data_IF_640024421217
#
_entry.id   IF_640024421217
#
_cell.length_a   1.000
_cell.length_b   1.000
_cell.length_c   1.000
_cell.angle_alpha   90.00
_cell.angle_beta   90.00
_cell.angle_gamma   90.00
#
_symmetry.space_group_name_H-M   'P 1'
#
loop_
_entity.id
_entity.type
_entity.pdbx_description
1 polymer ?
#
# COMPACT_ATOMS: atom_id res chain seq x y z
N UNK A 1 4.20 -20.08 44.74
CA UNK A 1 4.63 -20.02 43.51
C UNK A 1 3.58 -19.69 42.15
N UNK A 2 3.74 -18.73 41.80
CA UNK A 2 3.07 -18.41 40.58
C UNK A 2 3.31 -19.11 39.46
N UNK A 3 2.07 -19.44 38.59
CA UNK A 3 1.92 -20.18 37.30
C UNK A 3 2.61 -19.05 36.44
N UNK A 4 3.79 -19.57 35.26
CA UNK A 4 4.79 -18.49 34.38
C UNK A 4 3.81 -18.26 33.37
N UNK A 5 2.67 -19.33 32.57
CA UNK A 5 1.63 -18.93 31.73
C UNK A 5 0.55 -18.48 32.18
N UNK A 6 0.08 -18.11 33.20
CA UNK A 6 -1.08 -17.71 33.50
C UNK A 6 -1.16 -16.40 34.66
N UNK A 7 -0.11 -16.53 35.25
CA UNK A 7 0.37 -15.74 36.47
C UNK A 7 -0.68 -15.81 37.64
N UNK A 8 -1.76 -16.70 37.41
CA UNK A 8 -2.57 -16.85 38.83
C UNK A 8 -1.65 -17.55 39.85
N UNK A 9 -2.32 -17.82 40.72
CA UNK A 9 -1.66 -18.55 42.34
C UNK A 9 -2.71 -20.09 41.62
N UNK A 10 -1.93 -20.79 40.74
CA UNK A 10 -3.36 -22.31 40.83
C UNK A 10 -2.85 -23.52 41.58
N UNK A 11 -3.67 -24.16 41.91
CA UNK A 11 -3.18 -25.84 42.48
C UNK A 11 -2.69 -25.98 41.39
N UNK A 12 -1.27 -26.54 42.05
CA UNK A 12 -0.41 -28.01 40.61
C UNK A 12 -0.49 -28.64 40.69
N UNK A 13 -0.84 -29.30 39.58
CA UNK A 13 -1.41 -30.63 39.33
C UNK A 13 -0.13 -31.28 38.57
N UNK A 14 0.06 -32.17 39.16
CA UNK A 14 1.75 -32.48 38.92
C UNK A 14 2.91 -31.55 38.87
N UNK A 15 3.26 -30.93 37.19
CA UNK A 15 3.98 -30.48 37.11
C UNK A 15 3.29 -29.11 36.08
N UNK A 16 2.01 -29.09 36.07
CA UNK A 16 1.54 -28.26 35.40
C UNK A 16 0.43 -27.41 36.16
N UNK A 17 -0.19 -26.31 35.69
CA UNK A 17 -1.20 -25.39 36.19
C UNK A 17 -2.31 -25.85 35.70
N UNK A 18 -3.30 -26.04 36.75
CA UNK A 18 -4.34 -26.49 36.73
C UNK A 18 -5.37 -25.65 35.66
N UNK A 19 -5.77 -24.20 36.04
CA UNK A 19 -5.48 -23.10 35.23
C UNK A 19 -5.67 -23.23 33.44
N UNK A 20 -4.16 -23.57 33.07
CA UNK A 20 -3.86 -23.77 32.15
C UNK A 20 -4.40 -24.84 31.33
N UNK A 21 -4.60 -25.97 31.87
CA UNK A 21 -5.34 -27.14 31.37
C UNK A 21 -6.48 -27.02 31.47
N UNK A 22 -7.13 -26.25 32.06
CA UNK A 22 -8.82 -26.19 31.82
C UNK A 22 -8.53 -25.07 30.43
N UNK A 23 -7.96 -24.01 30.71
CA UNK A 23 -8.14 -22.97 29.19
C UNK A 23 -7.56 -24.09 27.89
N UNK A 24 -6.70 -24.65 27.76
CA UNK A 24 -6.48 -25.08 26.65
C UNK A 24 -7.54 -26.39 26.28
N UNK A 25 -7.83 -27.43 27.39
CA UNK A 25 -9.67 -28.45 26.58
C UNK A 25 -10.29 -27.35 26.63
N UNK A 26 -11.23 -26.48 27.19
CA UNK A 26 -12.18 -25.57 26.33
C UNK A 26 -11.80 -24.36 25.14
N UNK A 27 -10.75 -24.40 24.89
CA UNK A 27 -10.20 -23.63 23.38
C UNK A 27 -10.44 -25.00 22.37
N UNK A 28 -9.94 -26.39 22.91
CA UNK A 28 -10.50 -27.42 21.53
C UNK A 28 -12.17 -27.61 21.43
N UNK A 29 -13.23 -27.18 22.56
CA UNK A 29 -14.46 -27.63 22.16
C UNK A 29 -15.07 -26.37 21.50
N UNK A 30 -14.35 -25.08 21.06
CA UNK A 30 -15.40 -24.15 20.50
C UNK A 30 -14.73 -24.15 19.07
N UNK A 31 -14.37 -25.44 18.58
CA UNK A 31 -13.75 -25.36 17.55
C UNK A 31 -14.28 -26.74 16.65
N UNK A 32 -15.69 -26.55 17.09
CA UNK A 32 -16.76 -27.92 16.23
C UNK A 32 -18.12 -27.50 16.22
N UNK A 33 -18.30 -26.37 16.31
CA UNK A 33 -19.94 -25.65 16.21
C UNK A 33 -19.76 -24.36 15.84
N UNK A 34 -20.22 -23.84 14.60
CA UNK A 34 -21.18 -23.05 14.28
C UNK A 34 -21.20 -22.77 12.84
N UNK A 35 -21.88 -23.47 11.82
CA UNK A 35 -22.35 -23.00 10.76
C UNK A 35 -23.96 -21.99 10.80
N UNK A 36 -23.30 -20.79 10.42
CA UNK A 36 -24.46 -19.82 10.33
C UNK A 36 -24.55 -18.76 9.22
N UNK A 37 -25.90 -18.26 8.52
CA UNK A 37 -25.60 -18.29 7.15
C UNK A 37 -25.77 -17.01 6.25
N UNK A 38 -25.50 -16.72 4.73
CA UNK A 38 -25.27 -15.52 4.00
C UNK A 38 -26.66 -14.63 4.40
N UNK A 39 -26.42 -13.46 4.34
CA UNK A 39 -27.38 -12.25 3.91
C UNK A 39 -26.45 -11.44 3.10
N UNK A 40 -27.73 -10.97 2.20
CA UNK A 40 -26.78 -10.13 1.23
C UNK A 40 -27.17 -8.53 1.33
N UNK A 41 -25.91 -7.43 0.24
CA UNK A 41 -25.98 -6.54 0.60
C UNK A 41 -26.63 -5.34 0.33
N UNK A 42 -26.93 -4.18 1.19
CA UNK A 42 -27.50 -3.18 0.92
C UNK A 42 -26.75 -2.09 0.42
N UNK A 43 -27.08 -1.83 -0.61
CA UNK A 43 -26.69 -0.43 -1.60
C UNK A 43 -26.04 0.88 -0.57
N UNK A 44 -24.41 0.87 -0.80
CA UNK A 44 -23.74 2.51 -0.52
C UNK A 44 -23.30 2.93 -1.42
N UNK A 45 -23.84 3.72 -2.25
CA UNK A 45 -23.41 4.18 -3.59
C UNK A 45 -22.05 4.83 -3.31
N UNK A 46 -21.51 4.12 -3.71
CA UNK A 46 -19.62 4.73 -4.15
C UNK A 46 -19.31 5.96 -4.64
N UNK A 47 -18.75 7.19 -4.17
CA UNK A 47 -18.75 8.33 -4.26
C UNK A 47 -18.10 8.37 -5.66
N UNK A 48 -17.39 7.20 -6.32
CA UNK A 48 -17.22 7.16 -7.93
C UNK A 48 -18.34 7.12 -8.67
N UNK A 49 -19.29 6.74 -8.34
CA UNK A 49 -20.78 6.61 -9.52
C UNK A 49 -21.14 8.33 -9.14
N UNK A 50 -20.97 9.57 -8.71
CA UNK A 50 -21.14 10.90 -8.46
C UNK A 50 -20.64 11.06 -9.47
N UNK A 51 -19.38 10.82 -9.53
CA UNK A 51 -18.56 11.35 -10.85
C UNK A 51 -18.78 11.47 -11.94
N UNK A 52 -19.16 9.94 -11.87
CA UNK A 52 -19.65 9.44 -13.36
C UNK A 52 -20.82 10.29 -14.45
N UNK A 53 -21.86 10.31 -12.87
CA UNK A 53 -23.18 10.94 -13.75
C UNK A 53 -23.00 12.47 -13.83
N UNK A 54 -21.94 13.20 -13.43
CA UNK A 54 -21.40 14.30 -13.52
C UNK A 54 -20.99 14.63 -14.82
N UNK A 55 -19.93 13.78 -15.04
CA UNK A 55 -19.10 13.63 -16.43
C UNK A 55 -20.06 13.51 -17.62
N UNK A 56 -21.45 12.62 -17.43
CA UNK A 56 -22.45 12.35 -18.70
C UNK A 56 -23.65 13.69 -19.10
N UNK A 57 -23.31 14.42 -17.83
CA UNK A 57 -24.52 15.69 -17.86
C UNK A 57 -23.69 16.94 -18.43
N UNK A 58 -22.18 16.80 -18.58
CA UNK A 58 -21.42 17.95 -19.63
C UNK A 58 -21.63 17.53 -21.20
N UNK A 59 -21.36 15.78 -21.61
CA UNK A 59 -21.53 15.60 -22.54
C UNK A 59 -22.57 15.79 -23.54
N UNK A 60 -24.06 16.25 -22.91
CA UNK A 60 -25.07 16.26 -23.32
C UNK A 60 -25.83 17.85 -23.68
N UNK A 61 -24.57 18.29 -23.48
CA UNK A 61 -25.06 19.89 -23.54
C UNK A 61 -24.27 20.53 -24.74
N UNK A 62 -23.26 19.56 -25.66
CA UNK A 62 -22.77 20.01 -26.83
C UNK A 62 -23.58 19.21 -28.36
N UNK A 63 -24.89 19.00 -28.28
CA UNK A 63 -25.59 18.69 -29.34
C UNK A 63 -26.50 18.96 -29.83
N UNK A 64 -26.56 20.70 -30.08
CA UNK A 64 -27.39 21.36 -30.58
C UNK A 64 -27.43 22.59 -31.76
N UNK A 65 -26.81 22.04 -32.72
CA UNK A 65 -27.02 22.83 -33.78
C UNK A 65 -26.36 22.09 -34.66
N UNK A 66 -27.07 21.76 -36.01
CA UNK A 66 -27.27 22.33 -37.37
C UNK A 66 -28.36 21.04 -37.61
N UNK A 67 -29.50 21.08 -37.98
CA UNK A 67 -30.45 20.87 -39.12
C UNK A 67 -30.36 20.98 -39.91
N UNK A 68 -30.40 20.05 -41.20
CA UNK A 68 -30.08 20.14 -42.37
C UNK A 68 -31.63 20.26 -42.95
N UNK A 69 -31.69 21.41 -44.10
CA UNK A 69 -33.40 21.86 -44.26
C UNK A 69 -32.88 22.12 -45.89
N UNK A 70 -33.22 21.29 -46.55
CA UNK A 70 -33.22 20.93 -48.22
C UNK A 70 -34.75 21.87 -48.22
N UNK A 71 -34.67 23.05 -48.83
CA UNK A 71 -35.79 23.45 -49.83
C UNK A 71 -35.39 24.21 -51.03
N UNK A 72 -35.81 23.76 -51.81
CA UNK A 72 -35.89 24.21 -53.45
C UNK A 72 -37.08 25.34 -53.57
N UNK A 73 -36.17 26.11 -54.43
CA UNK A 73 -36.79 27.03 -55.55
C UNK A 73 -35.87 28.56 -55.67
N UNK A 74 -36.50 28.44 -56.84
CA UNK A 74 -35.49 29.13 -58.05
C UNK A 74 -35.52 31.09 -58.02
N UNK A 75 -34.59 31.44 -58.86
CA UNK A 75 -34.42 32.90 -59.72
C UNK A 75 -34.66 33.90 -58.54
N UNK A 76 -33.46 35.01 -59.06
CA UNK A 76 -33.04 36.39 -59.58
C UNK A 76 -32.17 36.39 -59.23
N UNK A 77 -31.44 36.69 -60.22
CA UNK A 77 -30.09 37.59 -60.67
C UNK A 77 -30.21 38.84 -60.15
N UNK A 78 -29.22 39.33 -59.28
CA UNK A 78 -28.87 41.01 -59.56
C UNK A 78 -27.03 40.87 -59.05
N UNK A 79 -27.11 41.91 -60.21
CA UNK A 79 -25.14 42.34 -60.94
C UNK A 79 -24.41 42.78 -59.43
N UNK A 80 -22.98 42.23 -59.61
CA UNK A 80 -21.83 43.16 -59.33
C UNK A 80 -21.62 44.45 -58.66
N UNK A 81 -20.97 44.03 -57.39
CA UNK A 81 -19.88 45.02 -56.64
C UNK A 81 -18.52 43.89 -56.18
N UNK A 82 -17.57 43.42 -56.86
CA UNK A 82 -16.38 43.43 -56.06
C UNK A 82 -15.96 44.38 -56.32
N UNK A 83 -14.26 44.65 -56.05
CA UNK A 83 -13.49 43.86 -55.01
C UNK A 83 -12.99 44.42 -54.06
N UNK A 84 -12.40 43.57 -52.98
CA UNK A 84 -11.33 43.12 -52.44
C UNK A 84 -11.10 41.78 -51.93
N UNK A 85 -10.72 40.72 -52.71
CA UNK A 85 -10.40 39.30 -52.14
C UNK A 85 -9.39 39.10 -51.13
N UNK A 86 -9.68 39.62 -49.70
CA UNK A 86 -8.28 39.23 -49.24
C UNK A 86 -7.83 37.36 -49.05
N UNK A 87 -6.84 37.20 -49.95
CA UNK A 87 -6.07 35.92 -50.48
C UNK A 87 -6.72 35.17 -49.26
N UNK A 88 -7.42 34.08 -49.86
CA UNK A 88 -7.47 33.03 -48.10
C UNK A 88 -6.14 32.70 -47.63
N UNK A 89 -4.92 32.37 -48.08
CA UNK A 89 -3.69 32.52 -48.06
C UNK A 89 -3.53 33.35 -47.17
N UNK A 90 -3.01 34.59 -47.14
CA UNK A 90 -2.85 35.84 -46.35
C UNK A 90 -3.85 35.58 -45.12
N UNK A 91 -4.88 35.31 -44.80
CA UNK A 91 -5.64 35.50 -44.09
C UNK A 91 -5.23 34.09 -43.17
N UNK A 92 -4.85 33.19 -43.45
CA UNK A 92 -4.92 31.90 -43.43
C UNK A 92 -2.83 32.00 -42.34
N UNK A 93 -1.84 32.43 -42.66
CA UNK A 93 -0.98 33.57 -42.61
C UNK A 93 -0.84 33.70 -41.34
N UNK A 94 -1.91 34.70 -41.23
CA UNK A 94 -1.77 35.51 -40.23
C UNK A 94 -2.45 35.23 -39.03
N UNK A 95 -3.17 34.50 -39.13
CA UNK A 95 -3.43 33.31 -37.83
C UNK A 95 -2.60 32.37 -37.44
N UNK A 96 -1.51 32.41 -38.42
CA UNK A 96 -0.63 31.00 -37.96
C UNK A 96 0.73 31.61 -36.88
N UNK A 97 0.63 33.29 -37.75
CA UNK A 97 1.64 34.25 -37.01
C UNK A 97 1.17 35.09 -35.44
N UNK A 98 -0.04 34.92 -35.77
CA UNK A 98 -0.71 35.74 -33.97
C UNK A 98 -0.49 34.37 -32.95
N UNK A 99 -0.12 33.11 -33.39
CA UNK A 99 0.49 32.47 -32.54
C UNK A 99 1.11 32.07 -31.63
N UNK A 100 2.00 32.98 -32.42
CA UNK A 100 3.45 32.92 -31.82
C UNK A 100 3.73 33.95 -30.83
N UNK A 101 2.98 34.37 -29.70
CA UNK A 101 3.28 34.71 -28.55
C UNK A 101 4.49 33.74 -28.14
N UNK A 102 6.07 34.70 -27.97
CA UNK A 102 7.11 33.70 -26.84
C UNK A 102 6.10 32.95 -26.01
N UNK A 103 5.96 31.68 -25.70
CA UNK A 103 5.58 30.88 -24.59
C UNK A 103 5.72 31.80 -23.44
N UNK A 104 5.23 32.05 -22.45
CA UNK A 104 5.63 32.12 -21.20
C UNK A 104 6.22 31.24 -20.48
N UNK A 105 7.34 31.56 -20.42
CA UNK A 105 8.88 30.64 -19.69
C UNK A 105 8.11 30.30 -17.99
N UNK A 106 6.83 30.17 -17.23
CA UNK A 106 6.06 29.42 -16.33
C UNK A 106 7.32 28.12 -16.20
N UNK A 107 8.84 28.50 -15.93
CA UNK A 107 9.74 27.69 -15.16
C UNK A 107 9.56 27.48 -13.79
N UNK A 108 8.59 26.92 -13.47
CA UNK A 108 8.56 26.48 -11.83
C UNK A 108 9.56 25.68 -11.66
N UNK A 109 11.00 26.36 -11.70
CA UNK A 109 12.11 25.89 -11.11
C UNK A 109 11.49 24.81 -10.19
N UNK A 110 12.28 23.45 -10.39
CA UNK A 110 11.91 22.35 -9.53
C UNK A 110 12.85 22.96 -8.26
N UNK A 111 12.49 23.48 -7.48
CA UNK A 111 12.74 23.12 -6.24
C UNK A 111 13.06 21.96 -5.32
N UNK A 112 14.42 21.47 -5.48
CA UNK A 112 14.19 20.33 -4.71
C UNK A 112 13.83 20.51 -3.26
N UNK A 113 12.87 19.35 -2.53
CA UNK A 113 12.28 19.80 -1.83
C UNK A 113 13.35 19.40 -0.61
N UNK A 114 13.96 20.52 0.10
CA UNK A 114 14.85 20.11 0.85
C UNK A 114 14.15 18.63 1.97
N UNK A 115 14.98 18.08 1.51
CA UNK A 115 15.21 16.84 2.35
C UNK A 115 14.43 16.84 4.05
N UNK A 116 12.95 16.89 4.14
CA UNK A 116 12.02 16.67 5.30
C UNK A 116 12.93 15.87 6.80
N UNK A 117 13.57 16.55 7.20
CA UNK A 117 14.28 15.90 7.75
C UNK A 117 13.27 14.87 8.85
N UNK A 118 13.14 13.81 8.69
CA UNK A 118 12.36 12.68 8.70
C UNK A 118 12.49 12.45 10.63
N UNK A 119 11.57 13.03 11.27
CA UNK A 119 11.74 13.20 12.76
C UNK A 119 12.04 11.77 13.21
N UNK A 120 12.76 10.89 13.32
CA UNK A 120 12.99 9.71 13.63
C UNK A 120 12.18 8.89 14.92
N UNK A 121 12.11 7.77 14.87
CA UNK A 121 11.54 7.28 16.43
C UNK A 121 11.78 7.67 17.61
N UNK A 122 13.37 7.77 17.85
CA UNK A 122 14.60 8.18 19.04
C UNK A 122 14.38 9.73 18.91
N UNK A 123 13.43 10.61 19.54
CA UNK A 123 14.63 11.85 19.75
C UNK A 123 16.04 12.27 19.44
N UNK A 124 16.10 13.03 19.55
CA UNK A 124 18.10 12.95 19.57
C UNK A 124 18.36 13.47 20.88
N UNK A 125 17.25 14.34 21.41
CA UNK A 125 17.44 14.48 23.34
C UNK A 125 16.47 13.82 24.16
N UNK A 126 17.45 13.11 25.28
CA UNK A 126 16.61 12.69 26.16
C UNK A 126 15.94 11.43 25.50
N UNK A 127 16.25 10.43 25.33
CA UNK A 127 15.78 9.30 24.12
C UNK A 127 14.77 8.42 25.32
N UNK A 128 13.29 8.58 25.15
CA UNK A 128 12.39 7.48 25.56
C UNK A 128 13.07 6.20 25.65
N UNK A 129 12.94 5.93 26.64
CA UNK A 129 12.84 4.23 27.03
C UNK A 129 12.06 3.20 26.21
N UNK A 130 11.02 3.71 26.52
CA UNK A 130 10.17 3.07 24.56
C UNK A 130 9.62 4.14 24.09
N UNK A 131 9.60 3.08 22.51
CA UNK A 131 9.06 4.01 21.60
C UNK A 131 7.99 3.92 20.74
N UNK A 132 7.68 4.13 19.82
CA UNK A 132 6.28 3.84 19.38
C UNK A 132 6.62 3.91 17.55
N UNK A 133 6.89 2.75 17.29
CA UNK A 133 7.27 2.38 15.64
C UNK A 133 6.21 1.63 15.15
N UNK A 134 6.06 2.43 13.67
CA UNK A 134 4.76 1.82 12.66
C UNK A 134 5.21 0.42 11.69
N UNK A 135 4.92 -0.43 12.53
CA UNK A 135 5.05 -1.55 11.79
C UNK A 135 4.28 -2.22 10.28
N UNK A 136 4.59 -2.53 9.83
CA UNK A 136 4.15 -3.26 8.64
C UNK A 136 4.71 -4.98 8.01
N UNK A 137 3.92 -5.45 6.98
CA UNK A 137 4.68 -6.78 6.38
C UNK A 137 4.73 -6.30 4.97
N UNK A 138 5.56 -6.62 4.68
CA UNK A 138 5.94 -6.69 2.85
C UNK A 138 6.77 -8.02 2.15
N UNK A 139 6.13 -8.13 1.00
CA UNK A 139 6.64 -9.20 0.58
C UNK A 139 7.78 -9.02 -0.76
N UNK A 140 9.08 -9.41 -1.24
CA UNK A 140 9.35 -9.14 -2.31
C UNK A 140 9.20 -10.81 -2.63
N UNK A 141 8.81 -10.19 -3.97
CA UNK A 141 8.74 -11.15 -5.27
C UNK A 141 9.03 -10.69 -6.68
N UNK A 142 10.04 -11.26 -7.64
CA UNK A 142 10.48 -11.10 -8.44
C UNK A 142 11.32 -9.91 -8.51
N UNK A 143 11.88 -9.32 -7.12
CA UNK A 143 12.57 -8.35 -6.91
C UNK A 143 11.43 -6.99 -6.16
N UNK A 144 10.47 -6.88 -6.78
CA UNK A 144 9.56 -6.07 -6.53
C UNK A 144 8.95 -6.09 -5.31
N UNK A 145 7.83 -5.34 -4.81
CA UNK A 145 7.14 -5.33 -3.31
C UNK A 145 5.68 -5.12 -4.02
N UNK A 146 5.05 -6.25 -4.32
CA UNK A 146 3.56 -6.31 -4.41
C UNK A 146 2.66 -5.89 -3.28
N UNK A 147 2.02 -4.20 -3.53
CA UNK A 147 1.38 -3.77 -2.64
C UNK A 147 0.13 -4.74 -1.82
N UNK A 148 -0.82 -5.67 -2.79
CA UNK A 148 -1.41 -6.70 -2.69
C UNK A 148 -1.28 -8.01 -1.58
N UNK A 149 0.20 -8.20 -1.32
CA UNK A 149 0.60 -8.83 -0.58
C UNK A 149 0.80 -8.68 0.62
N UNK A 150 0.95 -7.50 0.60
CA UNK A 150 1.67 -6.76 2.29
C UNK A 150 0.46 -6.10 2.63
N UNK A 151 0.80 -5.90 4.20
CA UNK A 151 0.40 -5.28 5.16
C UNK A 151 0.35 -4.02 5.55
N UNK A 152 -0.83 -3.42 6.12
CA UNK A 152 -0.39 -1.92 6.83
C UNK A 152 0.25 -1.75 7.60
N UNK A 153 0.45 -0.57 7.99
CA UNK A 153 1.44 -0.14 9.33
C UNK A 153 0.72 -0.27 10.14
N UNK A 154 1.15 -0.94 11.92
CA UNK A 154 0.39 -0.45 12.59
C UNK A 154 1.67 -0.21 13.87
N UNK A 155 1.03 0.82 14.64
CA UNK A 155 1.73 1.06 15.98
C UNK A 155 2.32 -0.20 16.55
N UNK A 156 3.31 0.17 16.76
CA UNK A 156 4.01 -0.86 18.36
C UNK A 156 4.86 -0.40 18.77
N UNK A 157 4.81 -0.64 19.92
CA UNK A 157 6.04 -0.16 21.05
C UNK A 157 7.11 -0.94 21.49
N UNK A 158 8.59 -0.56 20.90
CA UNK A 158 9.40 -1.24 21.55
C UNK A 158 10.60 -0.38 22.21
N UNK A 159 11.24 -0.96 23.56
CA UNK A 159 11.85 -0.64 24.47
C UNK A 159 13.38 -0.54 23.77
N UNK A 160 13.63 0.73 23.40
CA UNK A 160 15.21 0.78 23.12
C UNK A 160 16.22 0.40 23.97
N UNK A 161 16.40 0.57 25.24
CA UNK A 161 17.24 -0.07 26.02
C UNK A 161 18.04 -1.37 26.33
N UNK A 162 16.65 -1.91 26.02
CA UNK A 162 16.99 -3.67 25.70
C UNK A 162 17.48 -3.99 24.71
N UNK A 163 18.91 -4.89 24.82
CA UNK A 163 19.80 -5.15 24.03
C UNK A 163 19.21 -6.11 22.92
N UNK A 164 18.27 -7.15 23.17
CA UNK A 164 17.49 -7.52 22.06
C UNK A 164 16.15 -7.23 21.51
N UNK A 165 15.81 -5.96 21.72
CA UNK A 165 15.08 -5.13 20.74
C UNK A 165 14.86 -5.60 19.53
N UNK A 166 15.71 -5.71 18.88
CA UNK A 166 15.64 -6.32 17.16
C UNK A 166 15.34 -7.44 17.06
N UNK A 167 15.76 -8.40 17.72
CA UNK A 167 15.33 -9.69 17.83
C UNK A 167 13.88 -10.08 18.37
N UNK A 168 13.47 -9.27 19.16
CA UNK A 168 12.13 -9.59 20.07
C UNK A 168 11.02 -9.09 18.98
N UNK A 169 11.35 -7.63 18.52
CA UNK A 169 10.46 -7.34 17.32
C UNK A 169 10.69 -8.02 16.30
N UNK A 170 11.50 -8.67 15.78
CA UNK A 170 11.62 -9.38 14.36
C UNK A 170 10.61 -10.90 14.96
N UNK A 171 10.52 -11.63 16.10
CA UNK A 171 9.83 -12.55 16.85
C UNK A 171 8.47 -12.04 16.96
N UNK A 172 8.07 -11.35 17.43
CA UNK A 172 6.80 -10.75 17.97
C UNK A 172 6.32 -10.35 16.24
N UNK A 173 6.53 -9.72 15.36
CA UNK A 173 6.24 -9.24 14.10
C UNK A 173 5.96 -10.92 13.47
N UNK A 174 6.77 -12.18 13.25
CA UNK A 174 6.51 -13.03 12.59
C UNK A 174 5.29 -14.16 12.94
N UNK A 175 5.37 -14.06 14.03
CA UNK A 175 4.14 -14.38 14.80
C UNK A 175 2.82 -13.90 14.57
N UNK A 176 2.74 -12.41 14.87
CA UNK A 176 1.51 -11.57 13.93
C UNK A 176 1.39 -12.14 12.75
N UNK A 177 2.34 -11.81 11.69
CA UNK A 177 1.62 -12.18 10.53
C UNK A 177 1.17 -13.87 10.50
N UNK A 178 1.13 -14.74 11.19
CA UNK A 178 1.07 -16.15 10.31
C UNK A 178 -0.31 -16.47 9.78
N UNK A 179 -0.72 -16.52 9.31
CA UNK A 179 -1.71 -16.97 8.22
C UNK A 179 -1.60 -15.60 7.38
N UNK A 180 -1.13 -14.52 7.35
CA UNK A 180 -1.23 -13.64 6.46
C UNK A 180 -1.15 -14.45 5.21
N UNK A 181 -2.27 -13.69 4.29
CA UNK A 181 -2.66 -14.29 2.63
C UNK A 181 -1.92 -13.90 1.97
N UNK A 182 -1.17 -14.92 0.99
CA UNK A 182 0.19 -14.29 0.12
C UNK A 182 -0.65 -14.31 -1.54
N UNK A 183 -1.76 -14.64 -1.61
CA UNK A 183 -2.63 -14.35 -2.42
C UNK A 183 -2.30 -15.91 -3.16
N UNK A 184 -1.84 -16.06 -4.39
CA UNK A 184 -1.59 -17.68 -5.33
C UNK A 184 0.01 -18.28 -4.40
N UNK A 185 0.75 -17.10 -3.65
CA UNK A 185 2.12 -18.02 -2.82
C UNK A 185 1.20 -18.35 -1.07
N UNK A 186 0.10 -19.07 -1.28
CA UNK A 186 -0.23 -19.68 0.20
C UNK A 186 -0.52 -18.12 1.30
N UNK A 187 -0.16 -18.88 2.30
CA UNK A 187 -0.17 -18.28 3.44
C UNK A 187 1.15 -17.81 4.52
N UNK A 188 1.46 -17.24 5.18
CA UNK A 188 2.58 -16.83 5.72
C UNK A 188 2.56 -17.86 6.90
N UNK A 189 3.85 -18.63 6.94
CA UNK A 189 3.92 -19.60 7.89
C UNK A 189 5.20 -19.51 8.29
N UNK A 190 5.86 -20.52 9.73
CA UNK A 190 6.59 -20.86 10.11
C UNK A 190 7.88 -20.88 9.16
N UNK A 191 7.93 -21.53 8.07
CA UNK A 191 8.90 -21.93 7.33
C UNK A 191 9.45 -20.92 6.38
N UNK A 192 8.86 -19.88 6.33
CA UNK A 192 8.94 -18.34 5.76
C UNK A 192 10.27 -17.65 6.99
N UNK A 193 9.91 -17.97 8.28
CA UNK A 193 10.61 -17.17 9.25
C UNK A 193 12.35 -16.94 8.68
N UNK A 194 13.02 -18.00 8.15
CA UNK A 194 14.33 -17.50 8.06
C UNK A 194 14.81 -17.07 6.85
N UNK A 195 14.09 -16.82 5.69
CA UNK A 195 13.42 -15.49 4.75
C UNK A 195 13.38 -14.34 5.03
N UNK A 196 13.27 -13.71 6.53
CA UNK A 196 12.10 -12.78 6.77
C UNK A 196 13.46 -12.39 7.61
N UNK A 197 13.68 -10.39 7.25
CA UNK A 197 14.10 -9.95 8.25
C UNK A 197 13.71 -8.27 8.12
N UNK A 198 13.47 -7.72 9.23
CA UNK A 198 13.25 -5.85 9.25
C UNK A 198 14.04 -5.12 8.45
N UNK A 199 13.35 -4.42 8.17
CA UNK A 199 13.96 -3.34 7.36
C UNK A 199 12.56 -2.24 6.53
N UNK A 200 13.22 -1.61 5.23
CA UNK A 200 12.11 -1.04 4.57
C UNK A 200 12.68 -1.08 3.05
N UNK A 201 11.64 -0.62 2.19
CA UNK A 201 11.85 -1.15 0.74
C UNK A 201 13.20 -0.88 0.05
N UNK A 202 13.82 -0.07 1.16
CA UNK A 202 15.21 0.49 0.65
C UNK A 202 16.66 -0.08 1.21
N UNK A 203 16.07 -1.03 2.45
CA UNK A 203 17.34 -1.54 3.20
C UNK A 203 16.85 -2.16 4.34
N UNK A 204 17.36 -3.10 4.38
CA UNK A 204 17.21 -4.30 5.35
C UNK A 204 17.67 -3.75 6.59
N UNK A 205 17.64 -4.20 7.84
CA UNK A 205 18.06 -4.11 9.13
C UNK A 205 18.42 -5.76 9.74
N UNK A 206 19.75 -5.75 9.90
CA UNK A 206 20.27 -7.13 10.49
C UNK A 206 20.61 -7.49 11.77
N UNK A 207 20.75 -6.14 12.19
CA UNK A 207 21.41 -6.21 13.73
C UNK A 207 20.79 -5.07 14.73
N UNK A 208 20.80 -5.68 16.20
CA UNK A 208 20.71 -4.47 17.04
C UNK A 208 21.35 -2.84 16.72
N UNK A 209 22.28 -3.09 16.50
CA UNK A 209 23.02 -1.63 16.05
C UNK A 209 22.32 -0.94 14.88
N UNK A 210 22.18 -1.64 13.82
CA UNK A 210 21.21 -0.89 12.59
C UNK A 210 19.83 -0.93 13.19
N UNK A 211 19.36 -1.36 13.80
CA UNK A 211 18.29 -1.15 14.33
C UNK A 211 18.13 0.04 15.14
N UNK A 212 19.23 0.18 15.91
CA UNK A 212 18.57 1.41 16.42
C UNK A 212 19.07 2.96 15.81
N UNK A 213 19.43 2.43 14.95
CA UNK A 213 20.42 3.92 13.75
C UNK A 213 19.45 3.88 12.71
N UNK A 214 18.23 2.90 12.81
CA UNK A 214 17.65 3.31 11.83
C UNK A 214 16.27 4.22 12.12
N UNK A 215 16.02 3.83 13.61
CA UNK A 215 15.09 4.15 14.48
C UNK A 215 15.31 5.26 14.72
N UNK A 216 16.95 6.32 14.84
CA UNK A 216 17.22 7.44 14.91
C UNK A 216 16.56 8.60 13.45
N UNK A 217 16.20 7.99 12.57
CA UNK A 217 16.28 8.30 11.19
C UNK A 217 14.72 7.96 10.99
N UNK A 218 14.08 6.58 11.21
CA UNK A 218 12.68 6.49 10.57
C UNK A 218 12.12 6.28 11.64
N UNK A 219 10.86 6.27 11.69
CA UNK A 219 9.48 6.29 12.39
C UNK A 219 9.01 4.68 11.56
N UNK A 220 9.35 4.04 10.85
CA UNK A 220 8.34 2.75 10.51
C UNK A 220 9.59 1.61 9.83
N UNK A 221 9.27 0.39 10.33
CA UNK A 221 10.48 -0.52 10.41
C UNK A 221 9.14 -1.96 9.70
N UNK A 222 9.31 -2.28 8.58
CA UNK A 222 8.41 -3.27 8.06
C UNK A 222 8.96 -4.74 8.18
N UNK A 223 8.49 -5.76 8.89
CA UNK A 223 8.94 -7.13 8.80
C UNK A 223 9.16 -7.33 6.88
N UNK A 224 9.74 -8.03 6.31
CA UNK A 224 9.92 -8.08 5.10
C UNK A 224 10.53 -9.70 4.57
N UNK A 225 9.33 -10.12 4.05
CA UNK A 225 9.43 -11.67 3.55
C UNK A 225 10.35 -11.67 2.20
N UNK A 226 11.45 -11.92 1.74
CA UNK A 226 12.10 -12.36 0.51
C UNK A 226 11.49 -13.79 0.06
N UNK A 227 10.60 -13.53 -0.68
CA UNK A 227 10.22 -14.58 -1.11
C UNK A 227 10.97 -16.04 -2.39
N UNK A 228 11.16 -15.08 -3.24
CA UNK A 228 12.38 -15.32 -4.18
C UNK A 228 13.01 -16.30 -3.35
N UNK A 229 13.62 -15.67 -2.45
CA UNK A 229 15.03 -17.08 -1.49
C UNK A 229 13.99 -18.34 -1.10
N UNK A 230 13.17 -17.89 -0.75
CA UNK A 230 12.09 -19.17 -0.18
C UNK A 230 12.20 -20.20 -1.10
N UNK A 231 11.11 -19.40 -2.33
CA UNK A 231 11.41 -20.57 -3.23
C UNK A 231 12.59 -21.13 -4.24
N UNK A 232 13.12 -20.81 -4.21
CA UNK A 232 14.72 -20.82 -4.47
C UNK A 232 15.39 -22.49 -3.61
N UNK A 233 15.14 -22.20 -2.39
CA UNK A 233 15.15 -23.41 -1.02
C UNK A 233 14.69 -24.34 -1.54
N UNK A 234 13.10 -24.14 -1.29
CA UNK A 234 11.85 -25.13 -1.55
C UNK A 234 12.76 -26.41 -2.91
N UNK A 235 13.26 -25.83 -3.89
CA UNK A 235 13.38 -26.33 -5.30
C UNK A 235 14.25 -27.08 -5.31
N UNK A 236 15.79 -26.03 -4.45
CA UNK A 236 16.56 -27.05 -3.92
C UNK A 236 16.32 -28.29 -2.82
N UNK A 237 15.49 -28.66 -2.42
CA UNK A 237 15.58 -29.20 -1.23
C UNK A 237 14.51 -30.49 -1.97
N UNK A 238 13.92 -30.18 -3.04
CA UNK A 238 12.76 -31.04 -3.50
C UNK A 238 14.32 -31.89 -4.90
N UNK A 239 15.15 -31.29 -5.59
CA UNK A 239 16.07 -31.79 -5.97
C UNK A 239 16.77 -32.64 -5.39
N UNK A 240 17.39 -32.35 -3.82
CA UNK A 240 18.39 -32.87 -3.34
C UNK A 240 17.50 -34.43 -3.12
N UNK A 241 16.27 -34.37 -2.78
CA UNK A 241 15.24 -35.24 -2.38
C UNK A 241 15.16 -36.59 -3.16
N UNK A 242 15.69 -36.26 -4.85
CA UNK A 242 15.67 -37.09 -5.71
C UNK A 242 17.26 -37.88 -5.71
N UNK A 243 17.78 -37.61 -5.07
CA UNK A 243 18.98 -38.18 -5.30
C UNK A 243 19.40 -39.51 -3.99
#
# INVERSE_FOLDING_TARGET
MQCIRCFSYPAIVGQLCQICIIDTASSFKDSCLTTKPIANPTNVLSKKEQMFQRARSLLSQTSSATSISLASNAGQEVEVVGPSAANPYEIARSKRVSAFTPYPKNSKAFKPKAALASKGAIPSMNPPHKVTIQCGFLVRVGGRFPSKLSAHKRPMVVDVDNPNSYQLLLILLREKFVGHNLGNYGSFSKDHFPFTQLGTKKSGVEDQQSFLSHLKSNKTIDLILNYDAFEQKMLQEEEDGYQ
#
